data_IF_141183582074
#
_entry.id   IF_141183582074
#
_cell.length_a   1.000
_cell.length_b   1.000
_cell.length_c   1.000
_cell.angle_alpha   90.00
_cell.angle_beta   90.00
_cell.angle_gamma   90.00
#
_symmetry.space_group_name_H-M   'P 1'
#
loop_
_entity.id
_entity.type
_entity.pdbx_description
1 polymer ?
#
# COMPACT_ATOMS: atom_id res chain seq x y z
N UNK A 1 6.92 7.39 -23.20
CA UNK A 1 6.99 6.26 -22.07
C UNK A 1 5.85 6.32 -21.34
N UNK A 2 5.23 7.30 -20.76
CA UNK A 2 4.10 7.46 -20.13
C UNK A 2 2.88 7.19 -19.89
N UNK A 3 2.25 6.25 -21.32
CA UNK A 3 1.24 5.62 -21.69
C UNK A 3 0.95 4.17 -21.14
N UNK A 4 1.93 3.34 -20.83
CA UNK A 4 1.89 2.21 -20.08
C UNK A 4 1.53 1.76 -18.91
N UNK A 5 2.07 3.11 -18.15
CA UNK A 5 1.86 3.19 -16.48
C UNK A 5 0.77 3.71 -16.49
N UNK A 6 0.08 4.80 -17.41
CA UNK A 6 -1.39 5.07 -17.15
C UNK A 6 -2.28 4.04 -17.56
N UNK A 7 -2.32 3.02 -18.38
CA UNK A 7 -3.21 2.19 -18.85
C UNK A 7 -3.38 1.00 -17.70
N UNK A 8 -2.34 0.97 -17.04
CA UNK A 8 -2.30 -0.20 -16.17
C UNK A 8 -2.99 0.74 -14.69
N UNK A 9 -2.75 1.69 -14.48
CA UNK A 9 -3.57 2.49 -13.12
C UNK A 9 -4.98 2.33 -13.47
N UNK A 10 -5.28 2.44 -15.14
CA UNK A 10 -6.52 2.95 -15.39
C UNK A 10 -7.62 1.06 -14.99
N UNK A 11 -6.84 0.13 -15.04
CA UNK A 11 -7.11 -1.28 -14.98
C UNK A 11 -7.40 -1.81 -13.53
N UNK A 12 -6.08 -0.93 -12.89
CA UNK A 12 -6.34 -0.90 -11.37
C UNK A 12 -7.43 -0.06 -10.24
N UNK A 13 -8.81 -0.46 -9.93
CA UNK A 13 -9.49 0.15 -9.52
C UNK A 13 -8.72 0.48 -8.30
N UNK A 14 -9.04 1.97 -7.70
CA UNK A 14 -8.50 2.24 -6.21
C UNK A 14 -8.58 1.50 -5.65
N UNK A 15 -9.80 1.00 -5.58
CA UNK A 15 -10.10 0.26 -4.15
C UNK A 15 -9.15 -1.39 -4.04
N UNK A 16 -8.84 -1.69 -5.61
CA UNK A 16 -8.30 -3.13 -5.69
C UNK A 16 -6.72 -2.65 -4.64
N UNK A 17 -6.20 -1.44 -5.04
CA UNK A 17 -4.52 -0.89 -4.47
C UNK A 17 -5.14 -1.12 -2.96
N UNK A 18 -5.92 -0.03 -2.46
CA UNK A 18 -6.37 -0.42 -1.15
C UNK A 18 -6.64 -1.35 -0.53
N UNK A 19 -6.80 -2.28 -1.01
CA UNK A 19 -7.40 -3.71 -0.51
C UNK A 19 -6.40 -4.27 0.10
N UNK A 20 -5.19 -4.36 -0.94
CA UNK A 20 -3.99 -4.98 -1.03
C UNK A 20 -3.14 -4.09 0.23
N UNK A 21 -2.94 -2.85 -0.07
CA UNK A 21 -2.33 -1.92 1.01
C UNK A 21 -3.17 -2.13 2.35
N UNK A 22 -4.36 -2.59 2.24
CA UNK A 22 -4.52 -2.66 3.98
C UNK A 22 -4.17 -3.62 4.37
N UNK A 23 -4.63 -5.23 3.33
CA UNK A 23 -3.95 -6.49 3.84
C UNK A 23 -2.53 -6.27 4.20
N UNK A 24 -1.24 -5.64 3.43
CA UNK A 24 -0.11 -6.08 3.89
C UNK A 24 0.20 -5.17 5.23
N UNK A 25 -0.46 -4.41 5.50
CA UNK A 25 -0.49 -3.51 6.70
C UNK A 25 -1.27 -4.45 7.83
N UNK A 26 -2.14 -4.72 7.43
CA UNK A 26 -3.03 -5.82 8.75
C UNK A 26 -1.50 -6.80 8.90
N UNK A 27 -1.11 -7.20 8.74
CA UNK A 27 -0.29 -8.41 8.13
C UNK A 27 0.96 -7.95 9.07
N UNK A 28 1.47 -6.79 8.83
CA UNK A 28 2.41 -6.29 9.21
C UNK A 28 2.16 -5.58 10.82
N UNK A 29 0.73 -5.28 11.25
CA UNK A 29 0.57 -4.92 12.59
C UNK A 29 0.29 -5.79 13.62
N UNK A 30 -0.24 -6.96 12.66
CA UNK A 30 -0.87 -8.38 13.52
C UNK A 30 0.15 -9.09 14.02
N UNK A 31 1.71 -8.66 14.18
CA UNK A 31 2.68 -8.83 14.88
C UNK A 31 3.33 -8.38 15.83
N UNK A 32 2.30 -6.76 16.51
CA UNK A 32 2.36 -5.92 17.08
C UNK A 32 3.12 -4.61 17.24
N UNK A 33 4.14 -5.18 16.20
CA UNK A 33 5.93 -4.65 16.23
C UNK A 33 5.67 -4.39 14.89
N UNK A 34 5.36 -2.80 14.28
CA UNK A 34 5.79 -2.25 12.91
C UNK A 34 7.75 -1.83 12.60
N UNK A 35 8.08 -3.54 12.30
CA UNK A 35 9.73 -3.01 12.50
C UNK A 35 9.80 -2.01 11.12
N UNK A 36 11.06 -1.93 10.99
CA UNK A 36 11.14 -0.67 10.04
C UNK A 36 11.57 -1.38 8.88
N UNK A 37 11.67 -2.62 9.15
CA UNK A 37 12.24 -3.66 7.79
C UNK A 37 10.49 -3.84 6.68
N UNK A 38 9.97 -4.26 7.80
CA UNK A 38 8.63 -4.08 7.12
C UNK A 38 7.51 -3.17 6.52
N UNK A 39 8.02 -1.63 7.17
CA UNK A 39 7.53 -0.80 6.14
C UNK A 39 8.59 -0.63 5.04
N UNK A 40 10.01 -0.61 5.06
CA UNK A 40 10.41 -0.64 3.90
C UNK A 40 9.80 -1.75 2.72
N UNK A 41 9.54 -3.18 2.90
CA UNK A 41 8.60 -4.21 2.17
C UNK A 41 7.43 -3.76 1.56
N UNK A 42 6.17 -3.13 2.82
CA UNK A 42 5.20 -2.13 2.40
C UNK A 42 5.87 -0.97 1.44
N UNK A 43 6.68 -0.45 1.37
CA UNK A 43 7.35 1.12 0.70
C UNK A 43 7.68 0.08 -0.68
N UNK A 44 8.09 -1.08 -0.82
CA UNK A 44 8.78 -1.14 -2.01
C UNK A 44 7.72 -2.00 -2.94
N UNK A 45 6.67 -2.63 -2.33
CA UNK A 45 5.00 -3.18 -2.66
C UNK A 45 4.55 -1.93 -3.40
N UNK A 46 4.22 -0.95 -2.93
CA UNK A 46 3.85 0.18 -2.96
C UNK A 46 4.47 1.17 -4.26
N UNK A 47 6.06 0.98 -4.41
CA UNK A 47 6.76 1.10 -5.33
C UNK A 47 6.71 0.35 -7.20
N UNK A 48 5.99 -0.77 -6.54
CA UNK A 48 6.00 -1.76 -7.59
C UNK A 48 4.62 -1.41 -8.52
N UNK A 49 3.43 -1.11 -7.02
CA UNK A 49 2.29 -1.21 -7.58
C UNK A 49 1.38 0.14 -8.30
N UNK A 50 3.02 1.09 -8.16
CA UNK A 50 2.81 2.62 -8.49
C UNK A 50 1.66 3.66 -8.08
N UNK A 51 1.41 3.32 -6.48
CA UNK A 51 0.70 3.46 -5.66
C UNK A 51 1.03 5.18 -5.15
N UNK A 52 0.08 6.04 -5.83
CA UNK A 52 0.27 7.03 -5.18
C UNK A 52 0.65 7.61 -3.26
N UNK A 53 1.35 7.96 -3.28
CA UNK A 53 1.98 8.08 -1.75
C UNK A 53 0.60 8.97 -0.83
N UNK A 54 -0.02 9.38 -1.67
CA UNK A 54 -1.54 10.28 -1.00
C UNK A 54 -2.27 8.44 -0.31
N UNK A 55 -2.09 7.28 -1.46
CA UNK A 55 -2.75 6.32 -0.73
C UNK A 55 -1.80 5.46 0.33
N UNK A 56 -0.69 5.29 0.06
CA UNK A 56 0.25 4.76 0.75
C UNK A 56 -0.15 4.85 2.51
N UNK A 57 -0.15 6.89 2.54
CA UNK A 57 -0.52 7.36 3.65
C UNK A 57 -1.96 6.64 4.35
N UNK A 58 -2.42 6.96 3.58
CA UNK A 58 -4.02 6.42 4.19
C UNK A 58 -4.27 4.90 4.57
N UNK A 59 -3.66 4.15 3.67
CA UNK A 59 -3.42 3.02 4.47
C UNK A 59 -2.84 2.52 5.86
N UNK A 60 -1.73 3.22 5.94
CA UNK A 60 -0.89 3.27 6.72
C UNK A 60 -1.93 3.90 8.24
N UNK A 61 -2.47 5.03 7.95
CA UNK A 61 -3.33 5.70 9.17
C UNK A 61 -4.74 4.59 9.20
N UNK A 62 -5.10 3.99 8.25
CA UNK A 62 -6.25 3.42 8.41
C UNK A 62 -6.32 1.87 9.20
N UNK A 63 -4.95 1.25 9.03
CA UNK A 63 -3.86 0.13 10.19
C UNK A 63 -3.38 0.59 11.33
N UNK A 64 -3.51 1.98 11.46
CA UNK A 64 -3.15 2.91 12.56
C UNK A 64 -4.00 2.86 13.49
N UNK A 65 -5.51 3.46 12.94
CA UNK A 65 -6.78 3.15 13.29
C UNK A 65 -7.93 2.20 13.88
N UNK A 66 -7.47 1.06 13.46
CA UNK A 66 -7.48 -0.44 13.69
C UNK A 66 -7.06 -0.77 15.20
N UNK A 67 -6.58 -0.10 16.09
CA UNK A 67 -6.22 -0.54 17.12
C UNK A 67 -6.64 -0.08 18.31
#
# INVERSE_FOLDING_TARGET
LVQFTKALNEGMSAELKERVMRGLWQVAYADATLSPDEEHIIRKIADLLYIPHSRFIKAKLAAQSTQ
#
